data_IF_737356126664
#
_entry.id   IF_737356126664
#
_cell.length_a   1.000
_cell.length_b   1.000
_cell.length_c   1.000
_cell.angle_alpha   90.00
_cell.angle_beta   90.00
_cell.angle_gamma   90.00
#
_symmetry.space_group_name_H-M   'P 1'
#
loop_
_entity.id
_entity.type
_entity.pdbx_description
1 polymer ?
#
# COMPACT_ATOMS: atom_id res chain seq x y z
N UNK A 1 18.19 -34.85 15.16
CA UNK A 1 17.16 -34.33 16.10
C UNK A 1 16.41 -33.39 14.86
N UNK A 2 14.99 -33.28 14.93
CA UNK A 2 14.76 -32.64 13.84
C UNK A 2 14.13 -30.88 14.55
N UNK A 3 14.92 -30.22 14.05
CA UNK A 3 14.78 -28.99 14.05
C UNK A 3 13.51 -28.27 13.71
N UNK A 4 12.52 -28.39 14.58
CA UNK A 4 11.20 -27.36 14.29
C UNK A 4 11.00 -26.45 13.67
N UNK A 5 10.88 -25.72 12.58
CA UNK A 5 11.33 -24.58 11.92
C UNK A 5 10.53 -23.30 12.61
N UNK A 6 9.19 -23.75 13.15
CA UNK A 6 8.67 -22.99 13.49
C UNK A 6 8.84 -22.39 14.82
N UNK A 7 9.77 -23.71 16.06
CA UNK A 7 10.35 -22.99 17.17
C UNK A 7 11.61 -22.23 17.23
N UNK A 8 12.50 -22.29 16.16
CA UNK A 8 13.44 -21.14 15.74
C UNK A 8 13.05 -20.49 15.21
N UNK A 9 11.91 -20.25 13.87
CA UNK A 9 11.43 -18.95 14.30
C UNK A 9 10.47 -17.90 15.10
N UNK A 10 10.19 -18.80 15.97
CA UNK A 10 9.69 -17.90 17.06
C UNK A 10 10.60 -17.20 17.78
N UNK A 11 12.00 -18.20 18.09
CA UNK A 11 13.39 -17.72 18.84
C UNK A 11 13.67 -16.12 18.36
N UNK A 12 13.68 -16.69 17.07
CA UNK A 12 14.39 -15.56 16.18
C UNK A 12 13.64 -13.63 16.57
N UNK A 13 12.50 -13.98 16.28
CA UNK A 13 11.48 -13.00 16.77
C UNK A 13 11.57 -12.59 18.24
N UNK A 14 12.11 -13.00 19.18
CA UNK A 14 12.42 -12.49 20.24
C UNK A 14 13.42 -11.91 20.60
N UNK A 15 15.08 -12.64 20.15
CA UNK A 15 15.66 -11.82 19.41
C UNK A 15 15.87 -10.59 19.13
N UNK A 16 14.99 -10.59 18.16
CA UNK A 16 14.86 -9.40 17.18
C UNK A 16 14.47 -8.12 17.94
N UNK A 17 13.51 -8.37 18.86
CA UNK A 17 12.82 -7.50 20.26
C UNK A 17 14.18 -6.93 20.80
N UNK A 18 14.49 -7.90 21.26
CA UNK A 18 15.33 -7.52 22.70
C UNK A 18 17.23 -6.54 21.86
N UNK A 19 16.97 -6.45 20.87
CA UNK A 19 18.48 -5.69 20.19
C UNK A 19 18.24 -3.99 20.84
N UNK A 20 17.29 -3.78 21.71
CA UNK A 20 17.29 -2.00 22.30
C UNK A 20 18.33 -2.02 23.06
N UNK A 21 18.76 -3.42 23.78
CA UNK A 21 19.99 -3.31 24.76
C UNK A 21 21.37 -3.59 25.01
N UNK A 22 21.95 -2.96 24.06
CA UNK A 22 23.47 -2.85 23.35
C UNK A 22 24.58 -3.93 23.87
N UNK A 23 23.70 -4.97 23.45
CA UNK A 23 24.28 -5.82 22.58
C UNK A 23 23.97 -6.70 21.52
N UNK A 24 24.14 -5.98 20.55
CA UNK A 24 23.38 -5.71 19.36
C UNK A 24 24.71 -7.38 18.32
N UNK A 25 25.54 -7.69 19.24
CA UNK A 25 26.54 -8.13 18.18
C UNK A 25 26.13 -9.37 18.30
N UNK A 26 26.42 -10.05 19.71
CA UNK A 26 26.13 -11.64 20.32
C UNK A 26 25.01 -11.95 19.94
N UNK A 27 23.66 -11.02 19.50
CA UNK A 27 21.98 -11.55 19.21
C UNK A 27 22.40 -11.67 17.82
N UNK A 28 22.73 -10.85 16.42
CA UNK A 28 23.03 -10.93 15.32
C UNK A 28 23.98 -12.65 14.95
N UNK A 29 24.85 -12.98 15.81
CA UNK A 29 25.89 -14.34 15.71
C UNK A 29 24.57 -15.23 16.29
N UNK A 30 23.71 -15.09 17.32
CA UNK A 30 23.04 -16.18 17.10
C UNK A 30 21.76 -16.57 16.19
N UNK A 31 20.93 -15.38 15.66
CA UNK A 31 20.87 -15.23 14.76
C UNK A 31 20.74 -15.79 13.44
N UNK A 32 22.18 -15.78 12.87
CA UNK A 32 22.25 -16.08 11.85
C UNK A 32 22.90 -17.48 11.81
N UNK A 33 23.25 -17.91 13.16
CA UNK A 33 23.19 -19.68 13.61
C UNK A 33 21.89 -20.18 13.85
N UNK A 34 21.44 -19.72 14.19
CA UNK A 34 19.72 -20.34 14.04
C UNK A 34 18.93 -20.34 12.51
N UNK A 35 19.12 -19.09 12.30
CA UNK A 35 18.58 -18.92 10.65
C UNK A 35 19.39 -19.83 9.78
N UNK A 36 20.75 -20.16 9.81
CA UNK A 36 21.95 -21.38 9.09
C UNK A 36 20.83 -22.69 9.07
N UNK A 37 21.24 -22.80 10.08
CA UNK A 37 20.48 -24.90 10.60
C UNK A 37 19.12 -25.04 10.65
N UNK A 38 18.20 -23.95 10.53
CA UNK A 38 17.34 -24.07 9.71
C UNK A 38 16.50 -23.79 8.47
N UNK A 39 17.51 -23.25 8.32
CA UNK A 39 17.27 -22.87 6.64
C UNK A 39 16.45 -21.97 6.68
N UNK A 40 16.24 -20.92 7.33
CA UNK A 40 15.34 -20.00 7.31
C UNK A 40 15.88 -18.25 6.91
N UNK A 41 14.87 -17.29 6.67
CA UNK A 41 15.00 -15.80 6.06
C UNK A 41 15.18 -15.35 7.22
N UNK A 42 15.39 -14.63 8.02
CA UNK A 42 15.83 -13.58 8.79
C UNK A 42 16.13 -12.35 8.29
N UNK A 43 16.48 -11.26 9.08
CA UNK A 43 17.02 -9.90 8.69
C UNK A 43 18.61 -9.83 8.68
N UNK A 44 18.90 -11.02 9.10
CA UNK A 44 20.52 -11.13 8.67
C UNK A 44 20.99 -11.95 7.92
N UNK A 45 20.12 -12.95 7.43
CA UNK A 45 20.17 -14.07 6.41
C UNK A 45 19.32 -14.59 5.12
N UNK A 46 20.18 -14.27 3.73
CA UNK A 46 19.09 -14.41 2.35
C UNK A 46 19.35 -15.72 1.76
N UNK A 47 18.64 -16.29 0.66
CA UNK A 47 19.35 -17.29 -0.03
C UNK A 47 19.26 -16.55 -1.43
N UNK A 48 21.09 -16.86 -1.43
CA UNK A 48 21.24 -16.11 -2.43
C UNK A 48 21.40 -17.79 -4.01
N UNK A 49 21.01 -17.21 -4.97
CA UNK A 49 20.82 -18.55 -5.87
C UNK A 49 22.38 -18.15 -6.70
N UNK A 50 22.95 -19.07 -7.12
CA UNK A 50 24.38 -19.36 -7.79
C UNK A 50 24.07 -19.92 -9.05
N UNK A 51 24.22 -19.31 -10.07
CA UNK A 51 24.08 -20.25 -11.69
C UNK A 51 25.62 -20.87 -11.49
N UNK A 52 25.69 -21.98 -11.75
CA UNK A 52 26.68 -23.27 -12.06
C UNK A 52 27.43 -23.13 -12.87
N UNK A 53 27.07 -22.32 -14.06
CA UNK A 53 27.37 -21.65 -15.03
C UNK A 53 28.66 -20.70 -15.24
N UNK A 54 28.60 -19.79 -14.44
CA UNK A 54 28.85 -18.00 -14.40
C UNK A 54 29.82 -17.92 -13.04
N UNK A 55 31.10 -18.43 -12.92
CA UNK A 55 32.17 -18.02 -11.91
C UNK A 55 32.38 -16.62 -12.10
N UNK A 56 31.17 -15.80 -11.29
CA UNK A 56 31.58 -14.48 -10.74
C UNK A 56 32.07 -14.88 -9.36
N UNK A 57 33.08 -13.88 -8.94
CA UNK A 57 33.67 -13.96 -7.64
C UNK A 57 32.05 -12.97 -6.81
N UNK A 58 31.78 -13.70 -5.95
CA UNK A 58 30.75 -12.29 -5.44
C UNK A 58 30.89 -11.69 -3.99
N UNK A 59 31.57 -10.60 -4.44
CA UNK A 59 31.69 -9.68 -3.66
C UNK A 59 30.36 -9.07 -3.09
N UNK A 60 30.16 -9.57 -2.14
CA UNK A 60 28.97 -9.45 -1.56
C UNK A 60 28.76 -7.66 -1.01
N UNK A 61 28.07 -7.22 -1.91
CA UNK A 61 27.64 -5.63 -2.35
C UNK A 61 26.70 -5.62 -1.54
N UNK A 62 27.02 -4.45 -0.28
CA UNK A 62 25.53 -3.77 0.43
C UNK A 62 24.92 -3.02 -0.38
N UNK A 63 23.90 -3.84 -1.76
CA UNK A 63 22.79 -3.26 -1.71
C UNK A 63 21.94 -2.29 -1.20
N UNK A 64 21.56 -1.08 -1.42
CA UNK A 64 21.09 -0.37 -0.78
C UNK A 64 19.56 -0.38 -1.35
N UNK A 65 18.97 -1.22 -0.47
CA UNK A 65 17.62 -1.86 -0.21
C UNK A 65 16.86 -0.30 -0.77
N UNK A 66 16.08 -0.15 -1.58
CA UNK A 66 15.18 1.03 -2.28
C UNK A 66 14.41 0.46 -0.55
N UNK A 67 14.66 2.00 0.08
CA UNK A 67 13.74 1.88 0.98
C UNK A 67 12.45 2.62 0.10
N UNK A 68 11.07 1.77 0.81
CA UNK A 68 9.99 2.60 -0.12
C UNK A 68 9.77 3.64 0.71
N UNK A 69 10.53 4.49 -0.08
CA UNK A 69 10.30 6.54 -0.32
C UNK A 69 9.05 6.32 -1.11
N UNK A 70 8.14 7.07 -0.68
CA UNK A 70 6.70 6.90 -1.08
C UNK A 70 6.75 8.12 -2.25
N UNK A 71 7.65 8.00 -3.01
CA UNK A 71 7.77 8.62 -4.65
C UNK A 71 7.12 7.65 -5.83
N UNK A 72 5.51 7.26 -5.55
CA UNK A 72 5.52 7.14 -6.73
C UNK A 72 5.74 7.32 -7.88
N UNK A 73 6.25 7.49 -9.41
CA UNK A 73 6.57 7.83 -10.17
C UNK A 73 4.81 7.43 -11.38
N UNK A 74 3.98 7.66 -10.84
CA UNK A 74 2.95 7.50 -11.43
C UNK A 74 2.04 8.94 -11.88
N UNK A 75 2.95 9.26 -11.59
CA UNK A 75 2.04 11.32 -11.86
C UNK A 75 2.36 11.72 -13.28
N UNK A 76 3.10 10.82 -14.44
CA UNK A 76 2.96 11.07 -15.69
C UNK A 76 2.32 9.96 -16.07
N UNK A 77 1.58 8.81 -15.63
CA UNK A 77 1.11 7.66 -16.92
C UNK A 77 -0.27 7.87 -17.10
N UNK A 78 -0.62 7.93 -18.03
CA UNK A 78 -1.46 8.10 -19.07
C UNK A 78 -3.01 7.39 -19.03
N UNK A 79 -2.53 6.51 -17.41
CA UNK A 79 -3.45 5.88 -16.60
C UNK A 79 -4.68 6.04 -16.12
N UNK A 80 -4.78 7.09 -16.40
CA UNK A 80 -5.61 8.27 -15.41
C UNK A 80 -6.91 8.58 -15.94
N UNK A 81 -6.63 9.11 -17.41
CA UNK A 81 -7.68 9.14 -18.24
C UNK A 81 -8.53 7.99 -18.43
N UNK A 82 -8.61 6.77 -18.58
CA UNK A 82 -9.05 5.62 -18.85
C UNK A 82 -9.69 5.27 -17.75
N UNK A 83 -10.25 5.93 -16.23
CA UNK A 83 -10.88 5.14 -15.26
C UNK A 83 -12.31 6.32 -15.23
N UNK A 84 -12.24 7.64 -15.90
CA UNK A 84 -13.49 8.22 -15.95
C UNK A 84 -14.68 7.54 -16.71
N UNK A 85 -14.52 7.06 -17.89
CA UNK A 85 -15.70 6.20 -18.84
C UNK A 85 -16.11 4.81 -18.41
N UNK A 86 -15.19 4.16 -17.37
CA UNK A 86 -15.20 2.60 -16.85
C UNK A 86 -16.12 3.45 -15.61
N UNK A 87 -15.61 4.12 -14.89
CA UNK A 87 -16.66 4.98 -13.22
C UNK A 87 -17.79 4.73 -13.59
N UNK A 88 -17.77 5.52 -15.30
CA UNK A 88 -19.04 5.83 -15.29
C UNK A 88 -20.16 4.77 -15.95
N UNK A 89 -19.39 3.98 -16.55
CA UNK A 89 -20.34 2.94 -17.12
C UNK A 89 -20.85 1.89 -16.03
N UNK A 90 -19.45 1.91 -14.91
CA UNK A 90 -19.76 0.52 -13.78
C UNK A 90 -20.90 1.16 -12.77
N UNK A 91 -20.90 2.37 -13.00
CA UNK A 91 -22.00 3.56 -11.49
C UNK A 91 -22.85 3.25 -12.34
N UNK A 92 -23.64 3.13 -13.96
CA UNK A 92 -24.72 3.79 -14.73
C UNK A 92 -24.99 5.00 -14.23
N UNK A 93 -24.01 6.12 -14.24
CA UNK A 93 -23.84 7.69 -13.74
C UNK A 93 -23.44 8.08 -15.55
N UNK A 94 -24.44 9.13 -15.84
CA UNK A 94 -23.93 9.79 -17.07
C UNK A 94 -22.92 11.11 -16.67
N UNK A 95 -21.56 10.79 -17.60
CA UNK A 95 -20.58 11.56 -17.40
C UNK A 95 -20.70 12.85 -17.53
N UNK A 96 -22.01 13.95 -17.74
CA UNK A 96 -22.52 14.92 -17.70
C UNK A 96 -22.83 15.14 -16.46
N UNK A 97 -23.61 14.78 -15.85
CA UNK A 97 -23.70 14.77 -14.45
C UNK A 97 -22.60 14.69 -13.59
N UNK A 98 -21.96 14.06 -13.85
CA UNK A 98 -20.29 14.00 -13.06
C UNK A 98 -20.03 15.33 -13.31
N UNK A 99 -19.71 16.27 -14.40
CA UNK A 99 -18.79 17.01 -14.54
C UNK A 99 -19.73 18.55 -14.00
N UNK A 100 -21.04 18.24 -13.93
CA UNK A 100 -21.70 19.44 -13.53
C UNK A 100 -21.77 20.08 -12.47
N UNK A 101 -21.36 19.08 -11.45
CA UNK A 101 -21.69 18.94 -10.26
C UNK A 101 -20.18 18.76 -9.34
N UNK A 102 -18.74 19.33 -10.14
CA UNK A 102 -18.05 19.09 -9.44
C UNK A 102 -17.28 20.72 -9.00
N UNK A 103 -17.21 21.01 -7.82
CA UNK A 103 -16.91 22.08 -7.19
C UNK A 103 -15.65 22.62 -7.69
N UNK A 104 -15.42 22.60 -9.16
CA UNK A 104 -14.34 23.39 -9.51
C UNK A 104 -13.41 22.70 -8.86
N UNK A 105 -13.04 21.49 -8.45
CA UNK A 105 -11.64 21.11 -8.23
C UNK A 105 -11.01 20.18 -9.65
N UNK A 106 -10.12 19.21 -9.60
CA UNK A 106 -9.41 18.97 -10.82
C UNK A 106 -10.32 17.46 -10.84
N UNK A 107 -10.68 16.66 -11.92
CA UNK A 107 -10.96 16.14 -12.13
C UNK A 107 -10.95 14.52 -11.80
N UNK A 108 -9.11 14.98 -11.23
CA UNK A 108 -8.68 13.45 -10.36
C UNK A 108 -9.00 13.70 -8.72
N UNK A 109 -9.36 14.98 -8.64
CA UNK A 109 -9.74 14.88 -7.10
C UNK A 109 -11.23 14.32 -6.84
N UNK A 110 -11.82 14.81 -7.94
CA UNK A 110 -13.33 14.71 -7.62
C UNK A 110 -13.83 12.83 -7.75
N UNK A 111 -13.03 12.86 -9.00
CA UNK A 111 -13.08 11.20 -9.58
C UNK A 111 -12.80 10.10 -8.20
N UNK A 112 -12.11 10.55 -7.43
CA UNK A 112 -11.04 10.12 -5.80
C UNK A 112 -11.86 10.18 -5.19
N UNK A 113 -12.79 11.16 -4.88
CA UNK A 113 -13.66 11.10 -3.86
C UNK A 113 -15.19 10.48 -3.94
N UNK A 114 -15.12 10.38 -5.51
CA UNK A 114 -16.94 9.31 -5.94
C UNK A 114 -16.40 7.81 -5.73
N UNK A 115 -14.89 7.43 -5.87
CA UNK A 115 -14.47 5.92 -5.56
C UNK A 115 -15.03 5.95 -4.20
N UNK A 116 -14.11 6.57 -3.28
CA UNK A 116 -14.41 6.25 -1.85
C UNK A 116 -15.65 6.77 -1.16
N UNK A 117 -16.56 6.96 -1.90
CA UNK A 117 -17.88 7.51 -1.64
C UNK A 117 -19.00 6.23 -1.99
N UNK A 118 -18.55 5.74 -3.12
CA UNK A 118 -19.08 4.70 -3.72
C UNK A 118 -18.69 3.38 -2.86
N UNK A 119 -17.16 2.87 -2.97
CA UNK A 119 -16.95 2.08 -2.09
C UNK A 119 -17.52 2.43 -0.40
N UNK A 120 -17.84 3.24 0.31
CA UNK A 120 -18.79 3.50 1.35
C UNK A 120 -19.95 2.41 0.97
N UNK A 121 -20.44 3.25 -0.03
CA UNK A 121 -22.20 2.30 0.47
C UNK A 121 -22.70 1.04 -0.39
N UNK A 122 -21.65 0.73 -1.31
CA UNK A 122 -21.95 -0.55 -2.64
C UNK A 122 -21.36 -1.49 -1.76
N UNK A 123 -19.74 -1.10 -1.02
CA UNK A 123 -19.09 -2.57 -0.77
C UNK A 123 -19.03 -2.19 0.90
N UNK A 124 -19.81 -1.59 1.86
CA UNK A 124 -20.11 -1.40 2.78
C UNK A 124 -19.60 -2.94 3.56
N UNK A 125 -20.18 -3.87 3.37
CA UNK A 125 -19.71 -5.40 4.08
C UNK A 125 -18.46 -5.72 3.47
N UNK A 126 -17.98 -5.38 2.80
CA UNK A 126 -16.00 -5.74 2.68
C UNK A 126 -15.28 -4.38 3.08
N UNK A 127 -15.87 -3.73 4.14
CA UNK A 127 -15.10 -2.65 4.66
C UNK A 127 -13.35 -3.15 4.80
N UNK A 128 -13.58 -4.06 5.54
CA UNK A 128 -11.86 -4.57 5.71
C UNK A 128 -11.10 -5.04 4.33
N UNK A 129 -11.35 -4.96 3.47
CA UNK A 129 -10.99 -5.35 1.79
C UNK A 129 -10.35 -3.95 1.68
N UNK A 130 -11.15 -2.85 1.42
CA UNK A 130 -10.62 -1.64 1.31
C UNK A 130 -9.99 -0.51 2.13
N UNK A 131 -10.27 -0.61 3.33
CA UNK A 131 -9.95 0.41 4.71
C UNK A 131 -8.64 0.83 4.01
N UNK A 132 -8.17 0.01 3.85
CA UNK A 132 -6.19 0.83 3.52
C UNK A 132 -6.29 1.57 1.82
N UNK A 133 -7.25 1.25 1.21
CA UNK A 133 -7.07 1.82 -0.11
C UNK A 133 -8.12 2.93 0.37
N UNK A 134 -9.11 3.35 0.77
CA UNK A 134 -9.97 4.51 1.81
C UNK A 134 -8.52 5.54 2.06
N UNK A 135 -8.00 4.99 3.44
CA UNK A 135 -7.58 5.36 4.47
C UNK A 135 -5.99 6.44 3.16
N UNK A 136 -5.73 5.23 2.35
CA UNK A 136 -4.51 6.33 1.47
C UNK A 136 -5.28 7.41 0.47
N UNK A 137 -6.30 7.03 -0.32
CA UNK A 137 -7.19 8.16 -1.19
C UNK A 137 -6.94 8.98 -0.10
N UNK A 138 -7.70 9.11 0.96
CA UNK A 138 -7.97 10.60 2.26
C UNK A 138 -6.67 11.11 2.13
N UNK A 139 -5.19 10.33 2.35
CA UNK A 139 -3.84 10.81 2.66
C UNK A 139 -3.86 11.67 1.15
N UNK A 140 -4.02 10.93 0.31
CA UNK A 140 -3.56 11.70 -0.99
C UNK A 140 -4.35 12.58 -1.37
N UNK A 141 -5.50 13.54 -1.13
CA UNK A 141 -6.63 13.88 -1.52
C UNK A 141 -5.96 15.65 -0.34
N UNK A 142 -5.33 14.85 0.95
CA UNK A 142 -4.87 16.24 1.92
C UNK A 142 -3.65 16.15 1.17
N UNK A 143 -3.23 15.49 0.52
CA UNK A 143 -1.33 16.03 -0.12
C UNK A 143 -1.72 16.73 -1.30
N UNK A 144 -2.88 16.94 -1.73
CA UNK A 144 -3.23 17.79 -2.66
C UNK A 144 -3.54 19.24 -2.87
N UNK A 145 -3.31 19.79 -1.97
CA UNK A 145 -2.74 21.52 -1.04
C UNK A 145 -4.54 22.06 -1.91
N UNK A 146 -5.49 21.54 -1.12
CA UNK A 146 -6.82 22.02 -1.93
C UNK A 146 -7.23 22.63 -0.59
N UNK A 147 -7.19 24.15 -0.67
CA UNK A 147 -7.52 25.21 0.32
C UNK A 147 -8.81 24.98 0.29
N UNK A 148 -9.80 25.59 1.25
CA UNK A 148 -9.89 25.67 2.42
C UNK A 148 -11.45 24.08 2.81
N UNK A 149 -11.95 24.28 1.36
CA UNK A 149 -12.98 23.31 1.42
C UNK A 149 -12.40 21.44 1.70
N UNK A 150 -12.43 21.21 2.63
CA UNK A 150 -12.10 19.80 3.64
C UNK A 150 -12.30 18.45 2.54
N UNK A 151 -11.28 17.86 2.46
CA UNK A 151 -11.92 16.35 2.22
C UNK A 151 -13.42 15.74 2.61
N UNK A 152 -13.19 15.82 3.80
CA UNK A 152 -14.29 15.37 4.54
C UNK A 152 -15.63 16.32 3.71
N UNK A 153 -15.79 17.37 3.55
CA UNK A 153 -17.18 18.42 2.73
C UNK A 153 -17.20 17.52 1.20
N UNK A 154 -16.28 17.66 0.68
CA UNK A 154 -16.16 17.00 -1.00
C UNK A 154 -16.70 15.58 -0.70
N UNK A 155 -16.15 14.15 0.28
CA UNK A 155 -16.13 13.42 0.48
C UNK A 155 -17.88 13.50 0.83
N UNK A 156 -18.32 14.58 1.64
CA UNK A 156 -19.69 14.47 1.82
C UNK A 156 -20.60 15.09 1.00
N UNK A 157 -20.27 16.20 -0.14
CA UNK A 157 -21.03 16.24 -1.77
C UNK A 157 -21.34 14.84 -2.23
N UNK A 158 -19.76 14.06 -2.32
CA UNK A 158 -19.83 12.68 -3.00
C UNK A 158 -20.84 12.07 -2.83
N UNK A 159 -20.72 11.94 -1.45
CA UNK A 159 -21.85 10.69 -0.87
C UNK A 159 -23.56 11.11 -1.03
N UNK A 160 -23.63 12.46 -0.94
CA UNK A 160 -24.76 13.01 -1.51
C UNK A 160 -25.41 12.63 -2.37
N UNK A 161 -24.79 12.90 -3.17
CA UNK A 161 -24.56 12.79 -4.71
C UNK A 161 -25.08 11.29 -5.10
N UNK A 162 -24.41 10.26 -4.33
CA UNK A 162 -24.39 8.82 -4.67
C UNK A 162 -25.65 8.23 -4.15
N UNK A 163 -26.27 8.78 -2.87
CA UNK A 163 -27.89 8.55 -2.09
C UNK A 163 -28.56 9.23 -2.86
N UNK A 164 -28.29 10.55 -3.41
CA UNK A 164 -29.48 11.10 -4.58
C UNK A 164 -29.74 10.03 -5.71
N UNK A 165 -28.47 9.43 -6.51
CA UNK A 165 -28.64 9.32 -7.46
C UNK A 165 -29.04 7.43 -7.42
N UNK A 166 -29.20 6.69 -6.12
CA UNK A 166 -29.36 5.59 -5.97
C UNK A 166 -30.48 5.26 -5.55
N UNK A 167 -31.34 6.51 -5.16
CA UNK A 167 -32.77 6.30 -4.25
C UNK A 167 -33.39 6.36 -5.72
N UNK A 168 -33.48 7.07 -7.10
CA UNK A 168 -33.90 7.43 -8.11
C UNK A 168 -33.77 6.09 -8.99
#
# INVERSE_FOLDING_TARGET
>A
MTIHRLCVKRKIQELELNKDLGKGDEIKSEIIDLGTMANLVSKYTSFVGLDEHVPVAIQMASIAIPKYTAKCACASSPIVRMFHDQLAQALNISLKDLNDENPSVSDKVWATGLVVAVLREKLASQHCEWELMEKKAIDWLESQNIQPLYSEKLLEKATNFIKNKMVA
#
